data_IF_914243596343
#
_entry.id   IF_914243596343
#
_cell.length_a   1.000
_cell.length_b   1.000
_cell.length_c   1.000
_cell.angle_alpha   90.00
_cell.angle_beta   90.00
_cell.angle_gamma   90.00
#
_symmetry.space_group_name_H-M   'P 1'
#
loop_
_entity.id
_entity.type
_entity.pdbx_description
1 polymer ?
#
# COMPACT_ATOMS: atom_id res chain seq x y z
N UNK A 1 -40.95 -20.78 -71.28
CA UNK A 1 -40.15 -21.05 -70.04
C UNK A 1 -39.41 -20.51 -68.63
N UNK A 2 -40.05 -19.92 -67.51
CA UNK A 2 -39.15 -19.87 -66.89
C UNK A 2 -40.40 -19.26 -65.98
N UNK A 3 -39.76 -20.05 -64.65
CA UNK A 3 -41.13 -20.48 -63.29
C UNK A 3 -40.66 -19.22 -62.13
N UNK A 4 -41.75 -18.07 -62.21
CA UNK A 4 -41.15 -17.22 -60.97
C UNK A 4 -41.96 -17.81 -60.07
N UNK A 5 -40.76 -18.42 -59.26
CA UNK A 5 -41.91 -18.86 -57.62
C UNK A 5 -41.57 -17.87 -56.67
N UNK A 6 -42.95 -16.93 -55.96
CA UNK A 6 -43.67 -16.23 -55.68
C UNK A 6 -43.32 -16.99 -54.20
N UNK A 7 -42.11 -16.71 -53.43
CA UNK A 7 -42.35 -16.96 -51.90
C UNK A 7 -43.49 -15.98 -51.25
N UNK A 8 -44.67 -16.59 -50.46
CA UNK A 8 -45.63 -15.85 -49.71
C UNK A 8 -44.84 -15.83 -48.27
N UNK A 9 -43.50 -14.98 -48.08
CA UNK A 9 -43.71 -15.87 -46.48
C UNK A 9 -44.94 -14.89 -45.45
N UNK A 10 -46.03 -15.70 -44.87
CA UNK A 10 -46.67 -15.60 -43.86
C UNK A 10 -46.13 -15.17 -42.73
N UNK A 11 -45.55 -13.71 -42.44
CA UNK A 11 -45.03 -13.51 -41.14
C UNK A 11 -45.69 -13.60 -40.22
N UNK A 12 -45.19 -14.76 -39.20
CA UNK A 12 -46.18 -14.74 -37.97
C UNK A 12 -46.10 -13.16 -37.33
N UNK A 13 -47.11 -12.59 -36.92
CA UNK A 13 -46.83 -11.36 -36.63
C UNK A 13 -46.48 -11.34 -34.63
N UNK A 14 -46.67 -12.24 -33.85
CA UNK A 14 -46.11 -12.49 -32.49
C UNK A 14 -44.54 -12.44 -32.85
N UNK A 15 -43.96 -13.11 -33.92
CA UNK A 15 -42.69 -13.15 -33.69
C UNK A 15 -41.88 -11.95 -34.45
N UNK A 16 -42.73 -10.49 -35.22
CA UNK A 16 -42.28 -9.29 -35.53
C UNK A 16 -42.12 -8.91 -34.44
N UNK A 17 -43.30 -8.85 -33.53
CA UNK A 17 -43.41 -8.35 -32.33
C UNK A 17 -42.23 -8.37 -31.33
N UNK A 18 -42.13 -9.57 -31.16
CA UNK A 18 -41.13 -9.93 -30.13
C UNK A 18 -39.34 -9.12 -30.54
N UNK A 19 -39.29 -9.77 -31.79
CA UNK A 19 -37.93 -8.63 -32.63
C UNK A 19 -38.13 -7.57 -32.53
N UNK A 20 -39.01 -6.81 -33.07
CA UNK A 20 -39.10 -5.10 -32.44
C UNK A 20 -38.73 -4.64 -31.46
N UNK A 21 -39.56 -6.04 -30.03
CA UNK A 21 -39.12 -5.28 -28.85
C UNK A 21 -37.93 -5.54 -28.43
N UNK A 22 -37.23 -6.46 -28.94
CA UNK A 22 -35.72 -6.48 -28.42
C UNK A 22 -34.89 -5.85 -29.25
N UNK A 23 -34.66 -5.36 -30.20
CA UNK A 23 -34.43 -4.26 -30.95
C UNK A 23 -34.73 -2.91 -30.22
N UNK A 24 -35.90 -2.38 -29.55
CA UNK A 24 -36.17 -1.71 -28.78
C UNK A 24 -34.94 -1.46 -27.61
N UNK A 25 -35.25 -2.84 -26.73
CA UNK A 25 -34.10 -2.90 -26.19
C UNK A 25 -32.93 -2.84 -26.10
N UNK A 26 -32.28 -3.15 -27.16
CA UNK A 26 -31.20 -3.19 -27.40
C UNK A 26 -30.76 -1.59 -27.57
N UNK A 27 -31.43 -1.07 -28.47
CA UNK A 27 -31.74 0.90 -28.49
C UNK A 27 -31.52 1.58 -27.23
N UNK A 28 -32.39 1.21 -26.42
CA UNK A 28 -32.83 2.05 -25.21
C UNK A 28 -30.85 1.99 -24.34
N UNK A 29 -30.79 0.06 -24.34
CA UNK A 29 -30.21 0.31 -23.36
C UNK A 29 -28.03 0.78 -24.11
N UNK A 30 -28.15 1.07 -25.31
CA UNK A 30 -27.17 1.68 -26.03
C UNK A 30 -27.29 3.50 -25.62
N UNK A 31 -28.45 4.08 -25.49
CA UNK A 31 -28.94 5.16 -25.36
C UNK A 31 -28.59 5.54 -23.40
N UNK A 32 -29.18 4.15 -23.19
CA UNK A 32 -28.20 5.06 -21.48
C UNK A 32 -26.67 4.41 -20.94
N UNK A 33 -25.79 3.95 -22.01
CA UNK A 33 -24.61 3.53 -22.47
C UNK A 33 -24.18 5.18 -22.97
N UNK A 34 -24.34 5.64 -23.57
CA UNK A 34 -24.30 6.98 -24.48
C UNK A 34 -24.30 8.22 -23.11
N UNK A 35 -25.44 7.83 -23.17
CA UNK A 35 -25.89 9.63 -22.20
C UNK A 35 -24.98 9.16 -20.71
N UNK A 36 -25.22 8.00 -20.34
CA UNK A 36 -23.99 7.62 -19.11
C UNK A 36 -22.59 8.31 -19.47
N UNK A 37 -21.97 8.04 -20.53
CA UNK A 37 -21.16 8.37 -20.71
C UNK A 37 -20.69 9.87 -21.25
N UNK A 38 -22.14 10.47 -21.56
CA UNK A 38 -22.09 11.99 -21.93
C UNK A 38 -21.92 12.62 -20.56
N UNK A 39 -22.89 12.37 -19.24
CA UNK A 39 -22.47 13.12 -18.01
C UNK A 39 -21.32 12.93 -17.60
N UNK A 40 -20.55 12.02 -17.58
CA UNK A 40 -19.32 11.96 -17.41
C UNK A 40 -17.94 13.12 -18.07
N UNK A 41 -18.68 13.53 -19.44
CA UNK A 41 -18.22 14.66 -19.99
C UNK A 41 -18.38 16.07 -19.61
N UNK A 42 -19.64 16.12 -18.48
CA UNK A 42 -19.70 17.71 -18.46
C UNK A 42 -18.95 18.46 -17.55
N UNK A 43 -18.07 18.99 -18.02
CA UNK A 43 -17.04 20.01 -17.27
C UNK A 43 -17.80 20.42 -15.57
N UNK A 44 -16.31 20.10 -15.05
CA UNK A 44 -16.39 20.41 -13.47
C UNK A 44 -15.96 21.57 -13.74
N UNK A 45 -16.76 22.91 -13.64
CA UNK A 45 -16.31 24.12 -14.08
C UNK A 45 -15.28 24.37 -13.02
N UNK A 46 -14.11 24.64 -13.69
CA UNK A 46 -12.66 25.02 -12.95
C UNK A 46 -12.74 26.75 -11.82
N UNK A 47 -14.21 26.97 -11.05
CA UNK A 47 -14.12 28.00 -10.71
C UNK A 47 -14.20 27.38 -9.03
N UNK A 48 -13.85 25.91 -9.10
CA UNK A 48 -13.06 26.12 -7.68
C UNK A 48 -12.19 26.12 -6.77
N UNK A 49 -11.09 26.73 -7.94
CA UNK A 49 -9.99 26.77 -7.59
C UNK A 49 -9.73 28.24 -7.13
N UNK A 50 -10.64 29.41 -7.33
CA UNK A 50 -10.72 30.84 -7.09
C UNK A 50 -11.78 30.65 -5.61
N UNK A 51 -12.01 29.54 -4.89
CA UNK A 51 -12.81 29.41 -3.78
C UNK A 51 -11.24 29.25 -2.29
N UNK A 52 -10.29 28.69 -2.90
CA UNK A 52 -9.03 28.51 -2.13
C UNK A 52 -8.18 29.87 -1.93
N UNK A 53 -8.81 30.85 -2.43
CA UNK A 53 -7.96 32.38 -2.28
C UNK A 53 -8.57 33.12 -1.09
N UNK A 54 -9.55 32.82 -0.54
CA UNK A 54 -10.23 33.34 0.55
C UNK A 54 -9.97 32.79 1.83
N UNK A 55 -9.12 32.82 2.83
CA UNK A 55 -8.49 32.20 4.03
C UNK A 55 -9.91 32.64 5.18
N UNK A 56 -11.20 33.29 4.71
CA UNK A 56 -12.37 33.50 5.58
C UNK A 56 -12.98 31.87 5.56
N UNK A 57 -12.92 31.19 4.35
CA UNK A 57 -13.93 29.94 4.16
C UNK A 57 -13.61 28.69 5.29
N UNK A 58 -12.26 28.64 5.40
CA UNK A 58 -12.09 27.84 6.13
C UNK A 58 -12.92 27.49 7.50
N UNK A 59 -13.04 28.31 8.61
CA UNK A 59 -13.79 28.82 9.59
C UNK A 59 -15.06 28.48 9.47
N UNK A 60 -15.80 28.37 8.32
CA UNK A 60 -17.14 28.29 7.81
C UNK A 60 -17.48 27.07 7.44
N UNK A 61 -16.23 26.34 6.93
CA UNK A 61 -16.76 25.17 6.28
C UNK A 61 -16.14 24.05 7.58
N UNK A 62 -15.35 24.34 8.87
CA UNK A 62 -15.41 23.63 10.12
C UNK A 62 -16.78 23.75 10.84
N UNK A 63 -17.19 25.13 10.37
CA UNK A 63 -18.44 25.02 11.33
C UNK A 63 -19.71 24.20 10.78
N UNK A 64 -19.98 24.53 9.20
CA UNK A 64 -20.56 23.58 8.67
C UNK A 64 -20.52 22.06 8.64
N UNK A 65 -19.42 21.75 8.81
CA UNK A 65 -19.01 20.00 8.83
C UNK A 65 -19.49 20.00 10.72
N UNK A 66 -19.40 20.64 11.39
CA UNK A 66 -20.06 20.52 12.76
C UNK A 66 -21.34 19.88 13.03
N UNK A 67 -22.12 20.85 12.41
CA UNK A 67 -23.49 20.84 11.73
C UNK A 67 -24.39 20.19 11.47
N UNK A 68 -23.51 18.66 10.33
CA UNK A 68 -24.38 18.07 9.78
C UNK A 68 -24.60 16.35 9.87
N UNK A 69 -24.24 16.13 11.63
CA UNK A 69 -24.47 14.93 12.22
C UNK A 69 -24.44 14.91 13.27
N UNK A 70 -25.93 14.93 14.27
CA UNK A 70 -26.62 15.25 15.95
C UNK A 70 -25.16 13.68 16.35
N UNK A 71 -24.90 13.03 15.52
CA UNK A 71 -24.09 11.18 16.12
C UNK A 71 -23.01 11.64 16.03
N UNK A 72 -22.07 13.00 15.36
CA UNK A 72 -20.72 13.07 15.20
C UNK A 72 -20.51 14.16 16.47
N UNK A 73 -21.51 14.58 17.42
CA UNK A 73 -21.21 15.41 18.64
C UNK A 73 -20.56 14.27 19.88
N UNK A 74 -20.63 12.89 19.19
CA UNK A 74 -20.18 11.84 20.57
C UNK A 74 -18.72 11.31 20.18
N UNK A 75 -18.40 11.87 19.16
CA UNK A 75 -17.03 11.54 18.98
C UNK A 75 -16.04 12.06 18.90
N UNK A 76 -15.40 11.83 20.42
CA UNK A 76 -14.08 12.54 20.93
C UNK A 76 -13.05 12.25 20.31
N UNK A 77 -12.95 13.72 19.48
CA UNK A 77 -11.12 14.19 18.64
C UNK A 77 -10.08 13.61 19.29
N UNK A 78 -10.15 13.26 20.30
CA UNK A 78 -8.71 13.24 21.17
C UNK A 78 -9.09 11.51 21.27
N UNK A 79 -9.98 10.92 20.97
CA UNK A 79 -9.62 9.40 21.16
C UNK A 79 -8.57 8.93 20.00
N UNK A 80 -8.67 9.76 18.61
CA UNK A 80 -7.56 9.61 17.28
C UNK A 80 -6.66 10.45 17.01
N UNK A 81 -6.84 11.57 18.00
CA UNK A 81 -5.47 12.00 18.39
C UNK A 81 -4.44 11.56 19.17
N UNK A 82 -3.85 10.57 18.73
CA UNK A 82 -2.68 9.71 19.52
C UNK A 82 -1.73 10.07 19.19
N UNK A 83 -0.75 10.82 19.94
CA UNK A 83 0.89 11.00 19.75
C UNK A 83 1.67 9.54 19.79
N UNK A 84 2.49 9.12 18.55
CA UNK A 84 3.34 8.08 18.51
C UNK A 84 4.72 8.26 19.90
N UNK A 85 4.89 7.54 20.54
CA UNK A 85 4.54 5.70 20.33
C UNK A 85 2.99 5.98 20.99
N UNK A 86 2.32 4.91 20.55
CA UNK A 86 1.04 4.62 20.99
C UNK A 86 1.27 3.85 22.43
N UNK A 87 2.13 3.22 23.09
CA UNK A 87 2.04 2.95 24.05
C UNK A 87 3.32 3.06 24.79
N UNK A 88 3.93 3.99 26.19
CA UNK A 88 5.01 4.27 26.41
C UNK A 88 4.86 3.20 28.15
N UNK A 89 5.74 2.09 27.55
CA UNK A 89 6.33 1.23 29.03
C UNK A 89 8.00 0.98 28.95
N UNK A 90 8.08 0.92 30.15
CA UNK A 90 9.66 0.39 30.24
C UNK A 90 10.11 -1.04 29.87
N UNK A 91 10.89 -1.02 29.58
CA UNK A 91 11.85 -2.73 29.42
C UNK A 91 13.02 -2.57 29.50
N UNK A 92 13.59 -3.71 30.12
CA UNK A 92 15.54 -3.94 29.99
C UNK A 92 15.75 -3.85 28.66
N UNK A 93 17.18 -2.89 28.70
CA UNK A 93 17.75 -2.98 27.75
C UNK A 93 18.00 -3.39 26.87
N UNK A 94 18.30 -4.75 27.50
CA UNK A 94 18.56 -6.25 26.78
C UNK A 94 17.59 -6.69 26.09
N UNK A 95 16.54 -6.65 26.39
CA UNK A 95 15.35 -7.05 25.51
C UNK A 95 14.64 -6.24 24.51
N UNK A 96 15.45 -5.33 24.80
CA UNK A 96 15.09 -4.15 23.56
C UNK A 96 16.32 -4.85 22.40
N UNK A 97 17.32 -4.75 22.71
CA UNK A 97 18.02 -4.93 21.90
C UNK A 97 18.18 -6.42 21.30
N UNK A 98 17.93 -7.68 22.33
CA UNK A 98 17.59 -8.68 21.21
C UNK A 98 16.44 -8.28 20.52
N UNK A 99 15.49 -7.78 20.42
CA UNK A 99 13.95 -7.47 19.99
C UNK A 99 14.33 -6.96 18.46
N UNK A 100 15.29 -5.80 18.91
CA UNK A 100 15.65 -5.15 17.73
C UNK A 100 16.52 -5.97 16.49
N UNK A 101 17.64 -6.97 17.06
CA UNK A 101 18.13 -8.02 16.59
C UNK A 101 17.05 -8.63 15.62
N UNK A 102 16.30 -9.72 17.02
CA UNK A 102 15.68 -10.58 16.09
C UNK A 102 14.74 -10.33 15.16
N UNK A 103 14.01 -8.52 15.14
CA UNK A 103 13.51 -7.91 13.92
C UNK A 103 14.17 -7.36 12.76
N UNK A 104 15.52 -7.80 13.01
CA UNK A 104 16.33 -7.22 11.87
C UNK A 104 16.58 -5.70 11.41
N UNK A 105 15.63 -5.04 12.40
CA UNK A 105 15.85 -3.57 12.04
C UNK A 105 17.25 -3.11 11.97
N UNK A 106 16.91 -1.74 10.65
CA UNK A 106 17.69 -1.38 10.15
C UNK A 106 18.94 -0.61 10.96
N UNK A 107 19.64 -0.54 11.64
CA UNK A 107 20.06 0.39 12.83
C UNK A 107 21.31 0.60 11.89
N UNK A 108 22.03 0.59 10.83
CA UNK A 108 23.23 0.89 10.02
C UNK A 108 22.45 2.18 9.33
N UNK A 109 21.10 2.41 9.21
CA UNK A 109 20.40 3.70 8.45
C UNK A 109 20.21 4.71 8.73
N UNK A 110 20.72 5.86 8.76
CA UNK A 110 20.57 7.07 8.74
C UNK A 110 19.29 7.71 9.72
N UNK A 111 18.28 6.84 9.18
CA UNK A 111 16.71 7.28 9.06
C UNK A 111 16.09 6.20 10.26
N UNK A 112 17.37 5.51 10.85
CA UNK A 112 16.71 4.63 12.29
C UNK A 112 17.00 5.57 13.43
N UNK A 113 15.86 5.48 14.36
CA UNK A 113 15.47 6.26 15.54
C UNK A 113 15.58 4.98 16.40
N UNK A 114 16.54 5.39 17.54
CA UNK A 114 16.58 3.94 18.47
C UNK A 114 15.28 4.47 19.09
N UNK A 115 14.42 2.97 19.94
CA UNK A 115 13.11 2.98 20.74
C UNK A 115 13.11 3.93 21.73
N UNK A 116 14.40 4.13 22.46
CA UNK A 116 14.70 5.24 23.55
C UNK A 116 14.44 6.82 23.21
N UNK A 117 14.96 6.82 21.84
CA UNK A 117 14.93 8.15 21.07
C UNK A 117 13.84 9.06 21.37
N UNK A 118 13.88 9.97 21.58
CA UNK A 118 12.38 11.05 21.49
C UNK A 118 12.00 11.51 20.08
N UNK A 119 12.57 11.03 18.88
CA UNK A 119 11.80 11.12 17.59
C UNK A 119 11.14 9.61 17.12
N UNK A 120 11.48 8.86 17.72
CA UNK A 120 10.89 7.54 17.82
C UNK A 120 9.51 7.45 17.42
N UNK A 121 8.78 6.94 16.25
CA UNK A 121 7.16 6.32 16.45
C UNK A 121 7.31 5.23 17.21
N UNK A 122 8.34 4.38 17.38
CA UNK A 122 8.26 3.32 17.96
C UNK A 122 9.17 3.02 19.61
N UNK A 123 7.71 3.02 20.79
CA UNK A 123 8.71 2.48 21.99
C UNK A 123 9.68 1.08 22.24
N UNK A 124 10.46 1.10 23.01
CA UNK A 124 11.02 0.08 22.89
C UNK A 124 10.02 -0.93 23.96
N UNK A 125 9.29 -1.21 24.24
CA UNK A 125 8.30 -1.97 24.82
C UNK A 125 7.36 -2.51 23.32
N UNK A 126 7.17 -1.79 22.71
CA UNK A 126 6.20 -1.76 20.93
C UNK A 126 7.47 -2.88 20.42
N UNK A 127 8.57 -2.31 20.50
CA UNK A 127 9.40 -3.48 19.68
C UNK A 127 9.79 -4.91 19.98
N UNK A 128 9.80 -4.17 21.33
CA UNK A 128 10.14 -6.17 22.44
C UNK A 128 8.20 -7.22 21.88
N UNK A 129 7.68 -5.91 22.52
CA UNK A 129 6.16 -6.88 22.29
C UNK A 129 5.52 -7.51 20.60
N UNK A 130 6.09 -6.83 19.36
CA UNK A 130 6.14 -7.28 18.44
C UNK A 130 7.05 -8.38 18.33
N UNK A 131 8.36 -8.38 18.39
CA UNK A 131 9.20 -9.44 18.76
C UNK A 131 8.80 -10.89 19.36
N UNK A 132 8.46 -10.83 20.67
CA UNK A 132 7.72 -11.24 21.14
C UNK A 132 6.41 -12.51 20.44
N UNK A 133 5.80 -11.61 20.14
CA UNK A 133 4.43 -12.05 19.22
C UNK A 133 5.24 -12.91 18.24
N UNK A 134 6.07 -12.73 17.36
CA UNK A 134 7.03 -13.31 16.31
C UNK A 134 7.60 -14.65 16.62
N UNK A 135 8.30 -14.28 17.84
CA UNK A 135 8.26 -15.28 18.71
C UNK A 135 7.80 -16.64 19.07
N UNK A 136 6.38 -16.51 19.48
CA UNK A 136 5.60 -17.39 19.80
C UNK A 136 5.11 -17.81 18.73
N UNK A 137 4.47 -17.36 17.63
CA UNK A 137 4.22 -17.75 16.80
C UNK A 137 5.26 -19.01 16.09
N UNK A 138 6.65 -18.85 16.04
CA UNK A 138 7.53 -19.20 15.41
C UNK A 138 7.44 -20.80 16.10
N UNK A 139 7.55 -20.74 17.80
CA UNK A 139 7.52 -21.46 18.68
C UNK A 139 6.09 -22.22 18.09
N UNK A 140 5.21 -22.01 17.91
CA UNK A 140 3.71 -22.59 17.69
C UNK A 140 3.87 -23.24 16.39
N UNK A 141 4.71 -22.72 15.34
CA UNK A 141 4.96 -23.08 13.66
C UNK A 141 6.06 -24.18 14.54
N UNK A 142 7.23 -24.46 15.15
CA UNK A 142 8.09 -25.58 15.14
C UNK A 142 7.15 -26.45 16.20
N UNK A 143 6.72 -25.89 17.23
CA UNK A 143 6.03 -27.31 17.80
C UNK A 143 4.37 -27.95 17.20
N UNK A 144 4.54 -27.52 15.72
CA UNK A 144 3.08 -27.93 15.06
C UNK A 144 2.25 -27.94 16.01
N UNK A 145 1.51 -26.75 16.63
CA UNK A 145 0.82 -25.74 17.43
C UNK A 145 -0.60 -24.67 17.01
N UNK A 146 -0.06 -24.90 15.43
CA UNK A 146 -1.12 -23.86 14.36
C UNK A 146 -2.29 -24.93 13.72
N UNK A 147 -3.01 -23.75 13.68
CA UNK A 147 -4.83 -24.51 13.41
C UNK A 147 -4.48 -24.75 11.97
N UNK A 148 -3.41 -24.89 10.69
CA UNK A 148 -3.83 -24.76 9.75
C UNK A 148 -2.32 -24.08 9.02
N UNK A 149 -2.88 -23.83 7.35
CA UNK A 149 -1.88 -22.76 6.76
C UNK A 149 -2.18 -21.71 5.83
N UNK A 150 -1.77 -21.05 5.66
CA UNK A 150 -1.61 -19.74 4.57
C UNK A 150 -0.98 -19.93 3.44
N UNK A 151 -1.14 -19.91 2.65
CA UNK A 151 -0.69 -20.04 1.41
C UNK A 151 -0.86 -18.68 0.39
N UNK A 152 0.80 -18.53 0.21
CA UNK A 152 0.44 -17.35 -0.30
C UNK A 152 1.58 -17.70 -2.01
N UNK A 153 0.42 -17.39 -3.00
CA UNK A 153 0.79 -18.23 -4.02
C UNK A 153 1.41 -16.72 -4.82
N UNK A 154 2.61 -17.12 -5.42
CA UNK A 154 3.54 -15.93 -6.34
C UNK A 154 3.28 -16.20 -8.23
N UNK A 155 2.72 -15.90 -8.26
CA UNK A 155 2.80 -15.83 -10.25
C UNK A 155 3.68 -15.40 -10.28
N UNK A 156 4.78 -15.79 -12.03
CA UNK A 156 5.58 -15.45 -12.38
C UNK A 156 5.65 -13.74 -13.04
N UNK A 157 4.71 -13.40 -13.15
CA UNK A 157 4.70 -11.66 -13.66
C UNK A 157 4.33 -11.13 -12.67
N UNK A 158 4.07 -11.21 -11.19
CA UNK A 158 4.07 -10.28 -9.75
C UNK A 158 5.63 -9.85 -9.84
N UNK A 159 5.23 -8.27 -9.79
CA UNK A 159 6.74 -7.49 -10.08
C UNK A 159 7.41 -7.36 -8.20
N UNK A 160 8.60 -7.24 -7.85
CA UNK A 160 9.69 -6.97 -7.02
C UNK A 160 8.41 -6.47 -5.79
N UNK A 161 8.10 -5.57 -5.58
CA UNK A 161 7.51 -4.95 -4.06
C UNK A 161 6.20 -5.06 -4.54
N UNK A 162 5.37 -6.28 -4.76
CA UNK A 162 4.30 -6.72 -4.96
C UNK A 162 4.52 -8.18 -4.13
N UNK A 163 5.66 -9.04 -4.76
CA UNK A 163 5.73 -10.03 -3.88
C UNK A 163 5.83 -9.44 -2.45
N UNK A 164 6.90 -8.52 -1.96
CA UNK A 164 7.00 -8.29 -0.80
C UNK A 164 5.80 -7.78 0.08
N UNK A 165 4.73 -7.37 -0.48
CA UNK A 165 3.08 -7.33 0.45
C UNK A 165 2.87 -8.50 0.53
N UNK A 166 2.47 -8.72 -0.84
CA UNK A 166 2.04 -10.59 -0.72
C UNK A 166 2.38 -10.90 0.52
N UNK A 167 3.87 -11.46 0.57
CA UNK A 167 4.51 -12.19 1.63
C UNK A 167 4.29 -11.57 3.27
N UNK A 168 4.56 -10.29 3.08
CA UNK A 168 3.85 -9.71 4.42
C UNK A 168 2.52 -9.91 4.99
N UNK A 169 1.56 -9.66 4.13
CA UNK A 169 0.06 -10.14 4.30
C UNK A 169 0.50 -11.82 4.76
N UNK A 170 0.72 -12.68 4.04
CA UNK A 170 0.69 -13.86 4.42
C UNK A 170 1.07 -14.04 5.87
N UNK A 171 2.22 -13.09 6.05
CA UNK A 171 2.40 -12.89 7.41
C UNK A 171 1.65 -12.68 8.69
N UNK A 172 1.16 -11.61 8.85
CA UNK A 172 0.21 -10.73 9.47
C UNK A 172 -0.75 -11.36 9.84
N UNK A 173 -1.59 -12.48 8.64
CA UNK A 173 -2.66 -13.52 8.45
C UNK A 173 -1.78 -14.20 9.29
N UNK A 174 -0.94 -15.27 9.08
CA UNK A 174 -0.21 -16.01 9.75
C UNK A 174 -0.18 -15.78 11.15
N UNK A 175 0.13 -14.97 11.61
CA UNK A 175 0.51 -14.47 13.23
C UNK A 175 -0.78 -14.52 13.56
N UNK A 176 -1.83 -14.11 13.02
CA UNK A 176 -3.10 -13.41 13.73
C UNK A 176 -3.76 -14.17 14.13
N UNK A 177 -3.58 -15.17 13.00
CA UNK A 177 -4.48 -16.65 12.81
C UNK A 177 -4.15 -17.88 13.66
N UNK A 178 -2.74 -17.89 13.81
CA UNK A 178 -1.66 -18.42 14.26
C UNK A 178 -2.12 -20.19 13.06
N UNK A 179 -1.63 -19.87 12.00
CA UNK A 179 -1.35 -20.78 10.77
C UNK A 179 0.32 -20.71 10.54
N UNK A 180 0.38 -21.79 9.54
CA UNK A 180 1.47 -21.64 8.88
C UNK A 180 1.91 -20.95 7.70
N UNK A 181 2.54 -20.66 7.87
CA UNK A 181 3.48 -19.89 6.27
C UNK A 181 3.84 -20.67 5.67
N UNK A 182 3.43 -20.52 4.23
CA UNK A 182 3.55 -20.99 2.88
C UNK A 182 3.54 -20.48 1.83
N UNK A 183 4.77 -19.97 0.81
CA UNK A 183 5.47 -19.88 -0.20
C UNK A 183 6.30 -20.57 -1.25
N UNK A 184 6.09 -20.12 -2.22
CA UNK A 184 7.58 -20.50 -3.06
C UNK A 184 8.57 -19.03 -2.52
N UNK A 185 10.29 -19.94 -2.05
CA UNK A 185 11.02 -19.36 -1.92
C UNK A 185 12.00 -18.71 -2.60
N UNK A 186 11.66 -19.61 -3.93
CA UNK A 186 12.85 -19.21 -4.57
C UNK A 186 12.33 -18.02 -5.25
N UNK A 187 10.90 -17.23 -4.89
CA UNK A 187 10.39 -15.92 -5.80
C UNK A 187 10.92 -15.12 -4.87
N UNK A 188 11.72 -15.47 -4.05
CA UNK A 188 12.21 -14.63 -2.85
C UNK A 188 14.33 -14.50 -2.64
N UNK A 189 14.58 -15.33 -3.48
CA UNK A 189 15.69 -15.88 -3.38
C UNK A 189 16.96 -14.39 -2.88
N UNK A 190 16.87 -13.32 -3.42
CA UNK A 190 17.37 -12.33 -3.32
C UNK A 190 17.42 -11.79 -1.89
N UNK A 191 16.16 -12.32 -0.94
CA UNK A 191 16.04 -12.46 0.52
C UNK A 191 16.18 -13.44 1.17
N UNK A 192 17.33 -12.96 2.54
CA UNK A 192 17.14 -14.46 3.47
C UNK A 192 16.22 -14.10 4.35
N UNK A 193 14.98 -15.45 4.22
CA UNK A 193 13.94 -15.25 4.64
C UNK A 193 13.93 -16.39 5.93
N UNK A 194 13.14 -15.87 6.96
CA UNK A 194 13.32 -16.86 8.06
C UNK A 194 12.72 -18.28 7.95
N UNK A 195 14.22 -19.05 8.28
CA UNK A 195 13.86 -20.82 8.04
C UNK A 195 12.53 -20.78 8.39
N UNK A 196 11.93 -20.38 9.44
CA UNK A 196 10.33 -21.15 9.57
C UNK A 196 9.11 -21.00 8.59
N UNK A 197 9.51 -19.90 7.64
CA UNK A 197 8.49 -19.90 6.58
C UNK A 197 8.81 -21.20 5.51
N UNK A 198 7.74 -21.94 5.28
CA UNK A 198 8.07 -23.60 4.57
C UNK A 198 7.72 -22.73 3.15
N UNK A 199 8.88 -23.86 2.18
CA UNK A 199 8.28 -24.16 1.13
C UNK A 199 7.36 -24.58 0.52
N UNK A 200 6.88 -24.17 -0.22
CA UNK A 200 5.58 -24.63 -1.24
C UNK A 200 6.35 -25.97 -2.13
N UNK A 201 5.09 -26.96 -1.73
CA UNK A 201 5.41 -27.99 -2.64
C UNK A 201 4.82 -28.07 -3.85
N UNK A 202 3.57 -27.11 -4.15
CA UNK A 202 3.04 -27.28 -5.48
C UNK A 202 1.23 -27.51 -5.41
N UNK A 203 1.26 -28.12 -4.37
CA UNK A 203 -0.05 -28.97 -4.00
C UNK A 203 -0.99 -28.45 -2.83
N UNK A 204 -0.60 -27.05 -2.45
CA UNK A 204 -1.07 -26.35 -1.35
C UNK A 204 -2.44 -26.09 -2.00
N UNK A 205 -3.74 -26.51 -1.19
CA UNK A 205 -4.87 -26.36 -1.67
C UNK A 205 -6.01 -25.43 -0.31
N UNK A 206 -6.35 -24.40 -0.30
CA UNK A 206 -6.82 -23.93 0.91
C UNK A 206 -8.60 -22.67 0.10
N UNK A 207 -8.82 -22.32 1.50
CA UNK A 207 -9.88 -21.25 0.89
C UNK A 207 -9.15 -20.24 0.40
N UNK A 208 -10.08 -19.65 -0.79
CA UNK A 208 -9.04 -18.54 -1.06
C UNK A 208 -9.93 -16.74 -0.54
N UNK A 209 -9.09 -16.39 -0.07
CA UNK A 209 -8.90 -15.04 0.09
C UNK A 209 -9.06 -13.78 -0.96
N UNK A 210 -9.77 -13.18 -1.20
CA UNK A 210 -10.36 -12.14 -2.28
C UNK A 210 -8.85 -11.10 -1.77
N UNK A 211 -8.12 -10.80 -3.32
CA UNK A 211 -6.72 -9.84 -3.12
C UNK A 211 -7.38 -8.03 -3.22
N UNK A 212 -8.49 -7.57 -3.35
CA UNK A 212 -9.65 -6.79 -3.64
C UNK A 212 -10.18 -5.93 -2.36
N UNK A 213 -10.97 -5.00 -3.00
CA UNK A 213 -11.93 -4.61 -2.16
C UNK A 213 -12.79 -5.40 -0.92
N UNK A 214 -12.83 -6.59 -0.98
CA UNK A 214 -13.95 -7.13 -0.31
C UNK A 214 -13.24 -8.19 0.58
N UNK A 215 -11.71 -8.00 0.62
CA UNK A 215 -10.54 -8.29 1.47
C UNK A 215 -11.18 -8.06 3.02
N UNK A 216 -11.41 -6.71 3.46
CA UNK A 216 -12.20 -6.51 4.18
C UNK A 216 -12.73 -7.83 5.29
N UNK A 217 -13.57 -8.17 4.45
CA UNK A 217 -14.98 -9.23 4.67
C UNK A 217 -14.76 -10.83 4.49
N UNK A 218 -13.12 -11.18 4.27
CA UNK A 218 -13.11 -12.76 3.76
C UNK A 218 -12.99 -13.16 5.42
N UNK A 219 -13.45 -14.38 4.94
CA UNK A 219 -13.45 -15.33 6.32
C UNK A 219 -11.91 -16.28 6.45
N UNK A 220 -11.52 -15.46 7.78
CA UNK A 220 -10.22 -16.18 7.98
C UNK A 220 -10.52 -17.12 9.35
N UNK A 221 -11.74 -17.35 9.76
CA UNK A 221 -12.18 -17.91 10.88
C UNK A 221 -11.27 -19.23 11.04
N UNK A 222 -11.58 -19.83 12.08
CA UNK A 222 -10.92 -21.78 11.94
C UNK A 222 -12.46 -22.14 11.19
N UNK A 223 -12.97 -22.34 10.57
CA UNK A 223 -13.37 -22.94 9.78
C UNK A 223 -13.14 -23.28 8.19
N UNK A 224 -12.25 -22.44 7.94
CA UNK A 224 -11.29 -22.89 7.01
C UNK A 224 -9.53 -22.53 7.80
N UNK A 225 -9.35 -23.76 8.03
CA UNK A 225 -7.92 -24.32 8.40
C UNK A 225 -6.88 -23.91 7.50
N UNK A 226 -7.04 -24.05 6.03
CA UNK A 226 -6.15 -23.83 5.21
C UNK A 226 -6.66 -22.36 4.17
N UNK A 227 -5.81 -21.56 4.00
CA UNK A 227 -6.27 -20.23 3.39
C UNK A 227 -4.97 -20.01 2.59
N UNK A 228 -5.70 -19.38 1.28
CA UNK A 228 -4.94 -19.41 0.02
C UNK A 228 -5.11 -17.64 0.04
N UNK A 229 -4.43 -17.39 -0.89
CA UNK A 229 -4.28 -16.19 -2.05
C UNK A 229 -3.78 -15.61 -3.09
N UNK A 230 -3.71 -15.18 -4.41
CA UNK A 230 -2.69 -14.57 -5.15
C UNK A 230 -3.55 -13.11 -5.88
N UNK A 231 -2.34 -12.86 -6.34
CA UNK A 231 -2.56 -11.53 -6.07
C UNK A 231 -2.04 -10.20 -5.30
N UNK A 232 -1.47 -9.21 -5.75
CA UNK A 232 -0.95 -8.39 -3.97
C UNK A 232 -2.05 -7.31 -4.08
N UNK A 233 -1.90 -6.71 -2.50
CA UNK A 233 -2.77 -6.02 -1.84
C UNK A 233 -2.16 -4.46 -1.43
N UNK A 234 -2.71 -3.75 -1.13
CA UNK A 234 -1.71 -2.75 -0.56
C UNK A 234 -1.36 -3.39 0.99
N UNK A 235 0.11 -3.01 1.04
CA UNK A 235 0.52 -3.72 2.71
C UNK A 235 -0.41 -3.11 3.66
N UNK A 236 -1.45 -2.46 4.18
CA UNK A 236 -1.89 -1.69 5.25
C UNK A 236 -3.50 -2.17 5.37
N UNK A 237 -4.02 -2.77 3.96
CA UNK A 237 -5.72 -3.44 4.16
C UNK A 237 -6.17 -4.15 5.18
N UNK A 238 -4.75 -5.24 5.82
CA UNK A 238 -5.41 -5.90 7.11
C UNK A 238 -5.83 -5.19 8.15
N UNK A 239 -5.17 -3.86 8.53
CA UNK A 239 -6.13 -2.93 8.99
C UNK A 239 -7.56 -2.44 8.96
N UNK A 240 -8.04 -3.06 8.29
CA UNK A 240 -9.61 -2.92 8.08
C UNK A 240 -10.16 -3.99 8.09
N UNK A 241 -9.63 -5.24 8.48
CA UNK A 241 -10.27 -6.64 8.04
C UNK A 241 -10.58 -7.07 9.92
N UNK A 242 -11.99 -6.86 9.94
CA UNK A 242 -12.50 -7.24 11.66
C UNK A 242 -12.18 -8.14 12.49
N UNK A 243 -11.16 -9.45 12.23
CA UNK A 243 -10.93 -10.08 12.91
C UNK A 243 -9.57 -10.00 13.16
N UNK A 244 -8.59 -9.42 12.48
CA UNK A 244 -7.40 -8.94 11.87
C UNK A 244 -6.35 -7.90 12.78
N UNK A 245 -7.93 -6.92 12.24
CA UNK A 245 -6.76 -5.55 12.57
C UNK A 245 -6.90 -5.42 14.12
N UNK A 246 -7.94 -5.59 15.13
CA UNK A 246 -7.68 -5.55 16.62
C UNK A 246 -6.86 -6.39 16.90
N UNK A 247 -5.99 -7.69 16.41
CA UNK A 247 -4.91 -8.48 16.83
C UNK A 247 -4.00 -7.51 16.68
N UNK A 248 -3.93 -7.23 15.21
CA UNK A 248 -2.76 -6.38 14.74
C UNK A 248 -2.14 -5.05 15.51
N UNK A 249 -3.06 -4.56 15.85
CA UNK A 249 -3.09 -3.05 16.51
C UNK A 249 -2.79 -3.23 17.79
N UNK A 250 -3.08 -4.38 18.57
CA UNK A 250 -2.64 -4.88 20.09
C UNK A 250 -1.36 -5.26 19.67
N UNK A 251 -1.25 -6.26 18.86
CA UNK A 251 0.23 -6.72 18.86
C UNK A 251 1.75 -5.59 18.26
N UNK A 252 0.98 -4.84 17.35
CA UNK A 252 1.93 -4.00 16.52
C UNK A 252 1.71 -2.74 16.19
N UNK A 253 0.56 -2.50 17.47
CA UNK A 253 0.38 -0.76 16.51
C UNK A 253 -0.27 -0.20 15.22
N UNK A 254 -0.08 0.23 14.72
CA UNK A 254 0.22 0.87 13.56
C UNK A 254 1.41 0.88 12.53
N UNK A 255 2.53 -0.25 13.53
CA UNK A 255 4.08 0.16 13.07
C UNK A 255 4.06 -1.56 12.64
N UNK A 256 2.93 -2.94 12.32
CA UNK A 256 3.27 -3.58 11.77
C UNK A 256 4.26 -3.79 10.27
N UNK A 257 3.94 -2.85 9.31
CA UNK A 257 5.08 -2.81 8.21
C UNK A 257 6.56 -2.96 8.30
N UNK A 258 6.88 -2.18 9.30
CA UNK A 258 8.19 -1.65 10.27
C UNK A 258 8.45 -3.15 10.81
N UNK A 259 7.87 -3.71 11.67
CA UNK A 259 8.14 -4.99 12.54
C UNK A 259 8.33 -6.24 11.59
N UNK A 260 7.48 -6.41 10.65
CA UNK A 260 7.32 -7.57 10.44
C UNK A 260 7.92 -7.34 8.55
N UNK A 261 8.08 -6.27 8.15
CA UNK A 261 8.81 -6.10 6.69
C UNK A 261 10.10 -6.35 7.40
N UNK A 262 10.87 -5.88 8.20
CA UNK A 262 12.24 -5.74 8.76
C UNK A 262 12.32 -7.31 8.90
N UNK A 263 11.35 -7.79 9.83
CA UNK A 263 11.64 -9.01 10.48
C UNK A 263 12.06 -10.53 8.92
N UNK A 264 11.01 -10.09 8.15
CA UNK A 264 11.48 -10.82 6.69
C UNK A 264 12.27 -10.28 5.63
N UNK A 265 12.43 -8.82 5.53
CA UNK A 265 13.57 -8.33 4.25
C UNK A 265 14.61 -7.67 5.01
N UNK A 266 14.57 -7.51 6.38
CA UNK A 266 15.54 -6.32 7.01
C UNK A 266 17.06 -6.81 7.44
N UNK A 267 17.58 -6.69 7.76
CA UNK A 267 19.37 -6.74 7.93
C UNK A 267 19.93 -6.49 8.69
N UNK A 268 20.55 -6.61 9.34
CA UNK A 268 21.42 -6.10 10.45
C UNK A 268 22.27 -5.59 10.12
N UNK A 269 23.18 -6.46 9.07
CA UNK A 269 24.47 -5.99 8.26
C UNK A 269 24.52 -4.66 7.24
N UNK A 270 25.45 -3.29 7.46
CA UNK A 270 25.24 -2.83 6.71
C UNK A 270 25.26 -2.93 5.06
N UNK A 271 24.50 -2.81 4.37
CA UNK A 271 24.22 -3.37 2.84
C UNK A 271 25.92 -2.84 2.20
N UNK A 272 26.10 -3.11 0.73
CA UNK A 272 27.37 -3.16 0.13
C UNK A 272 27.17 -1.71 -0.35
N UNK A 273 28.11 -1.07 0.05
CA UNK A 273 28.49 0.84 -0.43
C UNK A 273 27.53 1.36 -1.61
N UNK A 274 27.51 0.47 -2.66
CA UNK A 274 26.83 1.17 -3.62
C UNK A 274 24.91 1.16 -3.72
N UNK A 275 24.79 0.60 -2.67
CA UNK A 275 23.24 0.66 -2.06
C UNK A 275 23.06 0.80 -0.43
N UNK A 276 23.77 1.64 -0.35
CA UNK A 276 23.85 2.62 0.89
C UNK A 276 23.98 4.45 0.25
N UNK A 277 23.57 5.44 0.54
CA UNK A 277 23.68 6.54 -0.08
C UNK A 277 24.93 7.34 1.18
N UNK A 278 25.80 7.43 0.42
CA UNK A 278 26.63 8.26 0.89
C UNK A 278 27.27 10.15 1.57
N UNK A 279 26.09 10.57 -0.44
CA UNK A 279 26.50 11.75 -0.36
C UNK A 279 25.20 12.98 0.25
N UNK A 280 24.44 12.18 0.40
CA UNK A 280 22.86 12.34 0.86
C UNK A 280 21.82 12.00 2.39
N UNK A 281 21.54 12.65 2.44
CA UNK A 281 20.57 12.40 3.96
C UNK A 281 18.86 12.48 3.58
N UNK A 282 18.82 12.89 2.31
CA UNK A 282 17.74 12.72 1.68
C UNK A 282 17.61 12.65 -0.07
N UNK A 283 16.74 11.31 -0.19
CA UNK A 283 16.66 10.76 -1.07
C UNK A 283 15.24 10.47 -1.51
N UNK A 284 15.27 10.57 -2.59
CA UNK A 284 13.83 11.37 -4.05
C UNK A 284 13.56 9.44 -4.53
N UNK A 285 12.45 8.97 -4.40
CA UNK A 285 12.51 7.85 -5.39
C UNK A 285 11.68 8.17 -6.52
N UNK A 286 11.64 8.13 -7.92
CA UNK A 286 10.84 8.74 -8.78
C UNK A 286 10.77 7.42 -9.71
N UNK A 287 9.92 6.86 -8.93
CA UNK A 287 9.50 5.74 -9.99
C UNK A 287 8.48 6.07 -11.00
N UNK A 288 9.04 6.05 -12.44
CA UNK A 288 8.21 6.08 -13.60
C UNK A 288 7.74 4.59 -14.00
N UNK A 289 6.18 4.84 -13.91
CA UNK A 289 5.28 4.02 -14.51
C UNK A 289 5.10 3.59 -15.87
N UNK A 290 4.23 3.03 -16.16
CA UNK A 290 4.01 3.16 -17.70
C UNK A 290 3.99 3.95 -18.46
N UNK A 291 5.00 4.74 -19.45
CA UNK A 291 4.68 6.23 -20.22
C UNK A 291 3.37 5.97 -21.15
N UNK A 292 2.84 4.64 -21.21
CA UNK A 292 1.88 4.82 -22.28
C UNK A 292 0.46 5.68 -21.30
N UNK A 293 0.53 5.06 -20.03
CA UNK A 293 -0.50 4.92 -19.36
C UNK A 293 -0.91 6.43 -18.61
N UNK A 294 0.76 6.88 -17.58
CA UNK A 294 0.89 7.41 -17.09
C UNK A 294 1.28 9.13 -17.82
N UNK A 295 0.77 9.87 -18.61
CA UNK A 295 0.73 11.16 -19.55
C UNK A 295 0.37 11.99 -18.84
N UNK A 296 -0.44 12.20 -18.15
CA UNK A 296 -0.71 12.96 -17.08
C UNK A 296 -0.54 12.86 -15.44
N UNK A 297 0.84 12.27 -15.55
CA UNK A 297 1.45 12.19 -14.09
C UNK A 297 2.69 13.45 -14.05
N UNK A 298 2.71 14.10 -13.11
CA UNK A 298 4.43 14.88 -13.35
C UNK A 298 5.52 13.63 -13.62
N UNK A 299 6.38 13.71 -14.47
CA UNK A 299 7.68 13.15 -14.82
C UNK A 299 8.69 13.05 -13.76
N UNK A 300 9.87 12.37 -12.94
CA UNK A 300 10.72 12.90 -12.55
C UNK A 300 11.20 14.14 -12.55
N UNK A 301 11.32 14.24 -14.09
CA UNK A 301 12.41 15.62 -14.10
C UNK A 301 11.91 16.73 -13.46
N UNK A 302 10.95 16.56 -13.52
CA UNK A 302 9.66 17.68 -12.99
C UNK A 302 9.45 18.06 -11.32
N UNK A 303 9.89 16.99 -10.79
CA UNK A 303 9.83 16.75 -9.18
C UNK A 303 10.55 17.99 -9.12
N UNK A 304 11.50 18.27 -9.30
CA UNK A 304 12.22 19.71 -8.07
C UNK A 304 11.27 20.90 -7.79
N UNK A 305 10.63 21.70 -8.40
CA UNK A 305 9.80 22.54 -7.99
C UNK A 305 8.86 21.79 -6.88
N UNK A 306 8.03 20.75 -6.97
CA UNK A 306 7.45 20.39 -5.83
C UNK A 306 8.08 20.08 -4.85
N UNK A 307 9.43 19.56 -4.75
CA UNK A 307 9.83 18.84 -3.80
C UNK A 307 10.12 20.02 -2.22
N UNK A 308 10.33 21.28 -2.88
CA UNK A 308 10.30 22.54 -1.81
C UNK A 308 9.06 22.74 -1.32
N UNK A 309 8.14 22.26 -1.51
CA UNK A 309 6.85 21.83 -0.50
C UNK A 309 7.08 20.84 0.64
N UNK A 310 8.09 19.77 0.39
CA UNK A 310 8.56 18.84 1.71
C UNK A 310 10.00 18.77 2.05
N UNK A 311 10.06 20.52 1.70
CA UNK A 311 11.18 21.32 2.57
C UNK A 311 12.86 20.78 2.14
N UNK A 312 12.65 20.68 0.61
CA UNK A 312 13.63 19.64 -0.11
C UNK A 312 14.42 21.26 -1.09
N UNK A 313 15.44 21.47 -0.95
CA UNK A 313 16.30 22.56 -1.94
C UNK A 313 16.69 22.44 -2.97
N UNK A 314 16.86 23.12 -4.14
CA UNK A 314 18.00 22.30 -5.37
C UNK A 314 19.34 21.79 -4.58
N UNK A 315 20.08 21.02 -5.18
CA UNK A 315 21.40 20.51 -4.65
C UNK A 315 21.20 19.31 -4.01
N UNK A 316 20.27 19.24 -2.72
CA UNK A 316 20.09 19.03 -1.47
C UNK A 316 19.80 17.14 -1.46
N UNK A 317 19.37 16.84 -1.95
CA UNK A 317 18.87 15.65 -2.62
C UNK A 317 19.62 14.71 -3.56
N UNK A 318 19.48 13.33 -3.09
CA UNK A 318 19.94 12.05 -4.09
C UNK A 318 18.79 11.87 -4.79
N UNK A 319 18.71 11.56 -6.01
CA UNK A 319 17.64 10.79 -6.91
C UNK A 319 17.88 9.29 -6.93
N UNK A 320 16.59 8.39 -7.22
CA UNK A 320 16.74 7.17 -7.02
C UNK A 320 15.60 6.67 -8.38
N UNK A 321 15.96 6.69 -9.45
CA UNK A 321 14.57 6.32 -10.72
C UNK A 321 14.92 5.32 -11.53
N UNK A 322 13.73 4.23 -11.87
CA UNK A 322 13.41 3.19 -13.11
C UNK A 322 14.06 3.39 -14.36
N UNK A 323 13.32 4.79 -14.88
CA UNK A 323 13.22 5.41 -15.72
C UNK A 323 15.06 5.65 -16.28
N UNK A 324 15.67 5.06 -17.50
CA UNK A 324 16.80 5.27 -17.59
C UNK A 324 17.12 6.62 -19.00
N UNK A 325 15.85 7.00 -19.53
CA UNK A 325 15.97 7.78 -20.33
C UNK A 325 16.13 9.26 -20.39
N UNK A 326 15.33 9.28 -18.89
CA UNK A 326 15.59 10.87 -18.27
C UNK A 326 16.75 11.23 -18.15
N UNK A 327 17.19 12.49 -18.54
CA UNK A 327 18.24 13.08 -18.01
C UNK A 327 17.94 14.62 -17.32
N UNK A 328 19.14 14.67 -16.10
CA UNK A 328 18.65 16.14 -15.35
C UNK A 328 20.12 16.95 -15.80
N UNK A 329 19.61 18.30 -15.46
CA UNK A 329 20.53 19.42 -15.59
C UNK A 329 21.82 19.04 -14.38
N UNK A 330 22.61 19.40 -14.50
CA UNK A 330 24.07 19.02 -13.81
C UNK A 330 23.57 19.75 -12.11
N UNK A 331 24.17 19.57 -11.45
CA UNK A 331 24.15 19.92 -10.23
C UNK A 331 22.31 20.04 -9.24
N UNK A 332 21.43 19.28 -10.27
CA UNK A 332 20.10 19.47 -9.45
C UNK A 332 19.91 18.69 -8.49
N UNK A 333 20.34 17.36 -8.57
CA UNK A 333 20.25 16.41 -7.59
C UNK A 333 22.02 16.04 -7.24
N UNK A 334 22.55 15.63 -6.11
CA UNK A 334 24.20 15.37 -5.49
C UNK A 334 24.11 14.42 -6.81
N UNK A 335 23.26 13.14 -6.95
CA UNK A 335 23.12 11.88 -7.01
C UNK A 335 22.52 11.47 -7.91
N UNK A 336 22.32 10.87 -8.95
CA UNK A 336 21.56 9.96 -9.84
C UNK A 336 21.50 8.82 -10.09
N UNK A 337 20.90 8.02 -9.04
CA UNK A 337 21.00 6.10 -9.32
C UNK A 337 20.23 5.61 -10.03
N UNK A 338 20.19 5.41 -10.93
CA UNK A 338 19.28 4.58 -11.80
C UNK A 338 18.82 2.87 -11.90
N UNK A 339 17.74 2.44 -11.66
CA UNK A 339 17.87 0.73 -11.72
C UNK A 339 16.89 0.36 -12.15
N UNK A 340 16.94 -1.29 -12.88
CA UNK A 340 16.41 -1.83 -14.04
C UNK A 340 15.15 -2.07 -12.61
N UNK A 341 13.88 -2.03 -13.46
CA UNK A 341 12.45 -2.65 -12.29
C UNK A 341 12.30 -3.77 -12.36
N UNK A 342 12.89 -4.65 -13.59
CA UNK A 342 12.46 -5.87 -13.75
C UNK A 342 14.14 -6.40 -13.23
N UNK A 343 14.91 -5.94 -12.94
CA UNK A 343 16.19 -7.23 -11.46
C UNK A 343 16.22 -6.88 -10.21
N UNK A 344 15.48 -7.99 -10.21
CA UNK A 344 15.07 -7.90 -8.25
C UNK A 344 16.67 -7.93 -7.55
N UNK A 345 18.04 -7.76 -7.54
CA UNK A 345 19.31 -7.61 -7.47
C UNK A 345 19.10 -5.92 -7.65
N UNK A 346 18.93 -5.41 -8.79
CA UNK A 346 19.16 -3.64 -8.32
C UNK A 346 17.86 -3.68 -7.87
N UNK A 347 16.54 -4.08 -7.29
CA UNK A 347 15.36 -3.60 -6.81
C UNK A 347 15.26 -3.58 -5.10
N UNK A 348 16.01 -4.67 -4.87
CA UNK A 348 16.46 -4.77 -3.24
C UNK A 348 17.83 -3.66 -3.04
N UNK A 349 18.67 -3.65 -4.01
CA UNK A 349 19.79 -2.65 -3.94
C UNK A 349 19.04 -1.23 -3.87
N UNK A 350 17.65 -0.78 -4.28
CA UNK A 350 17.36 0.36 -4.40
C UNK A 350 16.53 0.79 -3.13
N UNK A 351 15.90 -0.30 -2.63
CA UNK A 351 15.30 -0.50 -1.93
C UNK A 351 16.20 -0.12 -0.42
N UNK A 352 17.39 -0.65 -0.46
CA UNK A 352 18.63 -0.90 0.52
C UNK A 352 18.72 0.68 0.45
N UNK A 353 19.49 1.44 -0.59
CA UNK A 353 19.42 2.69 -1.14
C UNK A 353 18.75 3.68 -0.16
N UNK A 354 17.28 3.37 -0.34
CA UNK A 354 16.08 4.55 0.30
C UNK A 354 16.11 4.24 1.13
N UNK A 355 16.17 2.96 2.26
CA UNK A 355 15.95 2.74 3.73
C UNK A 355 17.29 3.44 4.35
N UNK A 356 18.10 3.45 3.33
CA UNK A 356 19.44 4.10 4.27
C UNK A 356 19.53 5.68 4.46
N UNK A 357 18.45 6.40 3.87
CA UNK A 357 18.49 7.66 4.26
C UNK A 357 18.59 8.08 5.20
N UNK A 358 18.22 9.36 5.67
CA UNK A 358 17.76 9.79 6.40
C UNK A 358 16.10 10.35 6.42
N UNK A 359 15.42 10.59 5.39
CA UNK A 359 14.41 11.15 5.02
C UNK A 359 14.09 10.42 3.36
N UNK A 360 13.28 9.53 3.24
CA UNK A 360 12.84 9.33 1.78
C UNK A 360 11.60 9.54 1.41
N UNK A 361 11.62 10.05 0.33
CA UNK A 361 10.62 11.12 -0.53
C UNK A 361 10.36 10.16 -1.47
N UNK A 362 8.90 9.63 -1.66
CA UNK A 362 8.41 8.53 -2.92
C UNK A 362 7.40 9.20 -3.88
N UNK A 363 7.64 8.56 -4.87
CA UNK A 363 6.34 8.75 -5.71
C UNK A 363 5.01 8.09 -5.23
N UNK A 364 4.64 8.55 -5.24
CA UNK A 364 2.78 8.04 -4.60
C UNK A 364 2.09 6.90 -5.14
N UNK A 365 1.77 6.09 -4.87
CA UNK A 365 1.86 4.46 -5.83
C UNK A 365 2.94 3.67 -5.62
N UNK A 366 3.95 4.30 -5.71
CA UNK A 366 5.20 3.34 -5.54
C UNK A 366 5.53 2.55 -4.23
N UNK A 367 5.14 1.49 -4.46
CA UNK A 367 5.00 -0.06 -3.10
C UNK A 367 6.94 0.10 -2.58
N UNK A 368 7.75 0.03 -3.87
CA UNK A 368 8.68 0.29 -3.68
C UNK A 368 9.02 1.46 -2.78
N UNK A 369 9.11 2.50 -2.85
CA UNK A 369 8.94 3.90 -1.87
C UNK A 369 7.98 3.94 -0.58
N UNK A 370 7.15 3.22 -0.80
CA UNK A 370 6.50 2.95 0.65
C UNK A 370 7.10 2.31 1.43
N UNK A 371 7.82 0.40 0.89
CA UNK A 371 8.38 -0.71 1.67
C UNK A 371 9.83 0.35 2.31
N UNK A 372 10.39 1.14 1.46
CA UNK A 372 11.82 1.75 2.34
C UNK A 372 11.27 2.90 3.28
N UNK A 373 10.09 3.36 3.53
CA UNK A 373 9.96 4.44 4.53
C UNK A 373 9.36 3.49 5.58
N UNK A 374 8.29 2.15 5.28
CA UNK A 374 8.02 1.81 6.53
C UNK A 374 9.09 0.74 6.94
N UNK A 375 10.07 0.34 6.67
CA UNK A 375 11.05 -0.16 6.85
C UNK A 375 11.85 0.40 7.67
N UNK A 376 12.13 1.70 6.97
CA UNK A 376 13.01 2.89 7.61
C UNK A 376 12.74 3.03 9.07
N UNK A 377 10.97 3.06 9.56
CA UNK A 377 10.72 3.34 10.32
C UNK A 377 10.41 5.01 11.13
N UNK A 378 10.83 5.94 10.22
CA UNK A 378 10.60 7.33 10.26
C UNK A 378 9.90 7.78 9.04
N UNK A 379 9.40 9.11 9.62
CA UNK A 379 8.16 9.48 8.86
C UNK A 379 8.87 10.22 7.23
N UNK A 380 8.63 10.02 6.21
CA UNK A 380 9.10 10.31 4.79
C UNK A 380 8.37 11.54 4.15
N UNK A 381 8.32 11.47 3.08
CA UNK A 381 7.25 12.57 2.37
C UNK A 381 6.56 11.48 1.07
N UNK A 382 5.37 11.70 0.11
CA UNK A 382 5.50 11.38 -1.16
C UNK A 382 5.27 12.66 -2.42
N UNK A 383 5.61 12.48 -3.74
CA UNK A 383 5.32 13.31 -4.72
C UNK A 383 4.00 12.61 -5.00
N UNK A 384 2.97 13.61 -5.16
CA UNK A 384 1.50 13.15 -5.75
C UNK A 384 1.95 13.89 -7.56
N UNK A 385 2.03 13.36 -8.21
CA UNK A 385 2.56 12.78 -9.55
C UNK A 385 1.18 13.68 -10.34
N UNK A 386 -0.10 13.23 -9.59
CA UNK A 386 -1.53 13.40 -9.84
C UNK A 386 -1.80 14.84 -10.27
N UNK A 387 -1.84 15.18 -8.11
CA UNK A 387 -1.60 16.37 -7.85
C UNK A 387 -1.18 17.41 -7.80
N UNK A 388 0.02 17.28 -8.84
CA UNK A 388 1.11 17.84 -8.73
C UNK A 388 1.60 18.73 -7.56
N UNK A 389 1.73 17.66 -6.25
CA UNK A 389 2.10 18.06 -4.81
C UNK A 389 3.16 17.32 -4.16
N UNK A 390 3.85 17.85 -3.32
CA UNK A 390 4.93 17.24 -2.54
C UNK A 390 4.00 17.13 -1.11
N UNK A 391 3.89 15.81 -0.24
CA UNK A 391 2.97 15.91 0.89
C UNK A 391 3.99 15.25 2.02
N UNK A 392 4.38 15.99 3.28
CA UNK A 392 4.90 15.52 4.19
C UNK A 392 3.57 14.52 5.22
N UNK A 393 3.93 13.32 5.35
CA UNK A 393 3.94 12.48 6.24
C UNK A 393 3.70 12.25 7.61
N UNK A 394 3.61 12.05 8.51
CA UNK A 394 3.12 12.41 10.00
C UNK A 394 4.34 10.76 10.76
N UNK A 395 3.78 9.75 9.60
CA UNK A 395 4.46 8.71 10.02
C UNK A 395 5.14 7.75 8.70
N UNK A 396 5.83 6.79 8.96
CA UNK A 396 6.44 6.04 8.45
C UNK A 396 5.59 4.92 7.66
N UNK A 397 3.93 4.91 7.61
CA UNK A 397 3.59 3.84 7.42
C UNK A 397 2.44 4.53 6.48
N UNK A 398 2.15 5.88 6.53
CA UNK A 398 1.51 6.82 5.57
C UNK A 398 1.32 6.33 4.01
N UNK A 399 1.01 7.13 3.00
CA UNK A 399 0.45 7.66 1.85
C UNK A 399 0.65 5.93 1.06
N UNK A 400 -0.37 4.82 1.51
CA UNK A 400 -1.40 3.91 1.05
C UNK A 400 -2.06 4.67 0.02
N UNK A 401 -2.33 4.24 -1.10
CA UNK A 401 -3.40 3.93 -1.86
C UNK A 401 -4.35 3.37 -1.83
N UNK A 402 -4.64 2.91 -1.09
CA UNK A 402 -5.78 1.46 -0.86
C UNK A 402 -7.04 2.45 -0.55
N UNK A 403 -7.19 3.87 -0.32
CA UNK A 403 -8.51 4.20 0.05
C UNK A 403 -8.72 5.75 -1.10
N UNK A 404 -7.25 6.26 -1.56
CA UNK A 404 -7.21 7.48 -2.52
C UNK A 404 -7.67 7.36 -3.91
N UNK A 405 -8.74 8.86 -4.05
CA UNK A 405 -9.21 8.07 -5.45
C UNK A 405 -7.94 7.93 -6.49
N UNK A 406 -8.07 7.08 -7.52
CA UNK A 406 -7.40 6.86 -8.30
C UNK A 406 -8.39 6.73 -9.62
N UNK A 407 -8.13 7.74 -10.86
CA UNK A 407 -8.97 7.33 -11.76
C UNK A 407 -8.65 6.15 -12.50
N UNK A 408 -10.11 5.63 -13.18
CA UNK A 408 -10.00 4.29 -13.54
C UNK A 408 -9.16 3.99 -14.65
N UNK A 409 -8.74 5.00 -15.53
CA UNK A 409 -7.79 4.97 -16.51
C UNK A 409 -6.41 3.92 -15.69
N UNK A 410 -5.91 4.57 -14.76
CA UNK A 410 -4.80 4.51 -14.19
C UNK A 410 -5.01 3.39 -13.23
N UNK A 411 -5.58 2.63 -12.70
CA UNK A 411 -5.64 1.42 -11.99
C UNK A 411 -4.79 0.14 -12.52
N UNK A 412 -4.66 0.19 -13.61
CA UNK A 412 -3.67 -0.57 -14.24
C UNK A 412 -2.23 -0.92 -13.82
N UNK A 413 -1.91 0.32 -13.77
CA UNK A 413 -0.55 0.69 -13.39
C UNK A 413 -0.29 1.32 -12.01
N UNK A 414 -1.06 2.03 -11.69
CA UNK A 414 -1.20 2.94 -10.10
C UNK A 414 -1.31 1.71 -9.21
N UNK A 415 -0.92 0.95 -8.46
CA UNK A 415 -1.45 0.30 -7.60
C UNK A 415 -2.26 0.51 -6.87
N UNK A 416 -3.35 0.11 -6.76
CA UNK A 416 -4.55 0.07 -6.32
C UNK A 416 -5.38 -1.03 -5.99
N UNK A 417 -6.05 -1.02 -5.17
CA UNK A 417 -6.97 -2.08 -4.41
C UNK A 417 -8.47 -1.79 -4.42
N UNK A 418 -8.44 -0.83 -4.26
CA UNK A 418 -10.28 -0.31 -3.85
C UNK A 418 -10.34 1.40 -4.32
N UNK A 419 -11.76 1.50 -4.70
CA UNK A 419 -12.10 2.60 -4.68
C UNK A 419 -13.36 3.00 -3.74
N UNK A 420 -14.05 1.41 -2.61
CA UNK A 420 -14.98 1.50 -2.03
C UNK A 420 -14.41 0.76 -0.65
N UNK A 421 -14.44 1.60 0.16
CA UNK A 421 -14.16 1.21 1.09
C UNK A 421 -15.29 0.84 2.21
N UNK A 422 -14.89 -0.37 2.11
CA UNK A 422 -15.77 -2.08 2.37
C UNK A 422 -15.56 -2.23 3.88
N UNK A 423 -16.32 -2.07 5.00
CA UNK A 423 -16.06 -2.36 5.84
C UNK A 423 -17.32 -3.63 6.69
N UNK A 424 -16.80 -4.74 7.11
CA UNK A 424 -17.42 -5.68 7.43
C UNK A 424 -17.38 -5.87 8.92
N UNK A 425 -18.62 -6.30 9.70
CA UNK A 425 -18.26 -6.94 11.01
C UNK A 425 -18.59 -4.85 11.74
N UNK A 426 -18.06 -5.45 13.34
CA UNK A 426 -17.95 -4.67 14.24
C UNK A 426 -16.33 -3.85 14.08
N UNK A 427 -15.77 -3.10 12.50
CA UNK A 427 -14.66 -2.77 12.41
C UNK A 427 -14.58 -1.33 11.98
N UNK A 428 -16.15 -0.86 12.10
CA UNK A 428 -15.52 0.56 11.93
C UNK A 428 -15.01 1.58 12.65
N UNK A 429 -14.52 1.31 13.71
CA UNK A 429 -13.46 2.19 14.50
C UNK A 429 -12.35 1.48 13.84
N UNK A 430 -11.72 0.80 13.80
CA UNK A 430 -10.90 0.29 13.35
C UNK A 430 -10.79 1.12 11.39
N UNK A 431 -11.38 0.70 11.06
CA UNK A 431 -11.42 1.44 9.44
C UNK A 431 -11.32 3.25 10.34
N UNK A 432 -11.90 3.28 11.23
CA UNK A 432 -11.86 4.97 10.72
C UNK A 432 -10.37 5.61 11.76
N UNK A 433 -10.12 4.65 12.50
CA UNK A 433 -8.02 4.34 12.94
C UNK A 433 -7.34 4.02 11.66
N UNK A 434 -8.19 3.47 10.62
CA UNK A 434 -6.64 3.48 9.64
C UNK A 434 -6.83 4.41 8.91
N UNK A 435 -8.14 5.58 8.85
CA UNK A 435 -8.08 6.59 7.96
C UNK A 435 -7.62 7.98 8.71
N UNK A 436 -7.53 8.06 9.63
CA UNK A 436 -6.55 9.18 10.44
C UNK A 436 -4.91 8.81 10.82
N UNK A 437 -4.69 7.24 10.62
CA UNK A 437 -3.40 6.98 10.72
C UNK A 437 -2.49 6.74 9.59
N UNK A 438 -2.69 6.13 8.57
CA UNK A 438 -2.19 5.09 7.48
C UNK A 438 -2.37 6.05 6.27
N UNK A 439 -3.68 6.58 6.18
CA UNK A 439 -3.96 7.16 4.62
C UNK A 439 -3.86 8.44 4.37
N UNK A 440 -3.35 9.23 5.60
CA UNK A 440 -3.63 10.72 4.69
C UNK A 440 -2.14 11.26 5.75
#
# INVERSE_FOLDING_TARGET
MTCYMKFFITMNYPIVIRVALIIAFIVFAQYELYTSNDLSSVYFPLKAFDFLKNRKSENDMQKRLQEINPNDRFIDPMKYDRKLPLINRTIPKKDADWATNFLRLPIWSYGYNPCDSKSTEVSCFEVYRAAKAVERWENAVREKKTIGQIYVQISDNIQFADRISMLYHGLQIAITTNRDLITNINKFSVFKLPPIIRNATGHEIGHSLPTDHQFGCADVSQRYPNLQFNGATWPQVLYTHHEIAPKLRETFGFHSAYFLGNYLFGQIDRPRDRCVSSKSQVIVEAFSFDHQNAKDMVNASDYLPLLSRCGVRYGEASIALNDRTIRFKPMMYKEVNKFDANDDSQMLCTLRLLTSAKRTIHTFGSRLGFWATAMQGSPGSFVNGIDSICVNMTNSQQGSLWHTYCPVEKAGFLFRTNNRFFICGPNVEDARIYLDYLLW
#
